data_IF_520238317632
#
_entry.id   IF_520238317632
#
_cell.length_a   1.000
_cell.length_b   1.000
_cell.length_c   1.000
_cell.angle_alpha   90.00
_cell.angle_beta   90.00
_cell.angle_gamma   90.00
#
_symmetry.space_group_name_H-M   'P 1'
#
loop_
_entity.id
_entity.type
_entity.pdbx_description
1 polymer ?
#
# COMPACT_ATOMS: atom_id res chain seq x y z
N UNK A 1 -39.45 29.94 24.97
CA UNK A 1 -39.70 29.07 23.85
C UNK A 1 -38.21 28.53 23.18
N UNK A 2 -37.89 27.28 23.49
CA UNK A 2 -36.82 26.47 23.70
C UNK A 2 -36.23 26.34 21.89
N UNK A 3 -35.70 26.75 21.43
CA UNK A 3 -34.82 26.46 20.28
C UNK A 3 -34.42 25.33 20.10
N UNK A 4 -34.83 24.23 19.07
CA UNK A 4 -34.44 23.18 18.98
C UNK A 4 -32.63 22.84 18.69
N UNK A 5 -32.22 21.76 18.64
CA UNK A 5 -31.14 21.74 19.08
C UNK A 5 -30.40 21.30 17.20
N UNK A 6 -29.81 22.32 16.56
CA UNK A 6 -28.79 22.28 15.41
C UNK A 6 -27.88 21.13 16.12
N UNK A 7 -27.18 20.53 16.71
CA UNK A 7 -25.80 19.86 17.12
C UNK A 7 -25.61 18.41 16.10
N UNK A 8 -26.69 17.79 15.77
CA UNK A 8 -26.06 16.32 15.34
C UNK A 8 -25.58 16.69 14.44
N UNK A 9 -26.05 16.94 13.35
CA UNK A 9 -25.92 17.09 11.76
C UNK A 9 -24.03 17.60 11.59
N UNK A 10 -23.59 18.55 12.33
CA UNK A 10 -22.56 19.49 12.35
C UNK A 10 -21.59 18.37 13.02
N UNK A 11 -21.85 17.57 14.05
CA UNK A 11 -20.84 16.50 14.32
C UNK A 11 -20.16 15.23 13.74
N UNK A 12 -21.75 14.93 13.23
CA UNK A 12 -21.59 13.62 12.17
C UNK A 12 -20.77 13.89 11.26
N UNK A 13 -20.42 15.23 10.27
CA UNK A 13 -19.89 15.75 8.88
C UNK A 13 -18.23 16.04 9.74
N UNK A 14 -18.26 16.21 10.69
CA UNK A 14 -16.99 16.55 11.56
C UNK A 14 -16.29 15.43 11.71
N UNK A 15 -16.83 13.97 12.28
CA UNK A 15 -16.20 12.44 12.23
C UNK A 15 -16.66 12.16 10.78
N UNK A 16 -17.09 12.40 10.21
CA UNK A 16 -16.65 11.89 8.73
C UNK A 16 -15.48 12.18 8.11
N UNK A 17 -15.36 14.18 8.15
CA UNK A 17 -14.41 14.27 7.80
C UNK A 17 -12.97 13.96 8.08
N UNK A 18 -12.91 13.64 9.63
CA UNK A 18 -11.67 13.37 10.15
C UNK A 18 -11.52 11.69 9.57
N UNK A 19 -12.50 10.60 9.37
CA UNK A 19 -12.54 9.81 9.38
C UNK A 19 -11.73 9.67 7.37
N UNK A 20 -12.48 10.65 6.81
CA UNK A 20 -11.65 11.02 5.26
C UNK A 20 -10.46 11.18 5.67
N UNK A 21 -10.07 12.32 6.50
CA UNK A 21 -8.88 12.69 6.55
C UNK A 21 -7.92 11.49 6.52
N UNK A 22 -8.17 10.48 7.98
CA UNK A 22 -7.20 9.84 8.40
C UNK A 22 -7.01 8.20 7.30
N UNK A 23 -8.43 8.68 6.36
CA UNK A 23 -8.17 7.14 5.38
C UNK A 23 -7.39 7.69 4.00
N UNK A 24 -7.36 9.12 3.63
CA UNK A 24 -6.13 9.57 2.80
C UNK A 24 -5.04 9.45 3.25
N UNK A 25 -4.17 10.21 4.30
CA UNK A 25 -3.21 9.60 5.00
C UNK A 25 -2.82 8.19 4.59
N UNK A 26 -3.58 7.31 5.05
CA UNK A 26 -3.51 5.83 5.20
C UNK A 26 -2.86 5.62 3.42
N UNK A 27 -3.83 5.86 2.58
CA UNK A 27 -3.89 5.65 1.02
C UNK A 27 -2.45 6.22 0.89
N UNK A 28 -1.92 7.48 0.70
CA UNK A 28 -0.61 8.19 0.72
C UNK A 28 0.48 7.72 1.60
N UNK A 29 0.19 6.78 2.39
CA UNK A 29 1.62 6.09 2.67
C UNK A 29 2.09 4.74 1.99
N UNK A 30 0.57 4.17 1.37
CA UNK A 30 0.37 3.12 0.15
C UNK A 30 1.21 4.11 -1.66
N UNK A 31 0.67 5.25 -1.40
CA UNK A 31 1.08 5.73 -2.35
C UNK A 31 3.02 5.75 -1.79
N UNK A 32 3.51 5.89 -1.52
CA UNK A 32 4.74 6.47 -1.08
C UNK A 32 5.56 4.36 -1.14
N UNK A 33 4.84 3.81 -1.04
CA UNK A 33 5.32 2.54 -0.92
C UNK A 33 5.46 2.43 -2.09
N UNK A 34 4.54 2.59 -3.06
CA UNK A 34 4.13 2.38 -4.59
C UNK A 34 5.77 2.96 -5.43
N UNK A 35 5.77 4.54 -5.06
CA UNK A 35 6.55 5.03 -5.91
C UNK A 35 8.30 4.57 -5.47
N UNK A 36 8.41 4.26 -4.20
CA UNK A 36 9.83 3.54 -3.81
C UNK A 36 9.66 2.35 -4.14
N UNK A 37 8.77 1.23 -4.95
CA UNK A 37 8.89 0.39 -5.88
C UNK A 37 9.37 0.57 -7.58
N UNK A 38 8.36 1.37 -7.62
CA UNK A 38 9.20 2.49 -9.17
C UNK A 38 10.43 2.46 -9.47
N UNK A 39 10.93 3.39 -8.03
CA UNK A 39 12.48 4.04 -7.80
C UNK A 39 13.42 2.44 -7.80
N UNK A 40 12.91 1.99 -7.34
CA UNK A 40 13.38 0.06 -6.97
C UNK A 40 13.86 -0.27 -7.85
N UNK A 41 12.57 -0.65 -8.78
CA UNK A 41 12.92 -1.26 -10.24
C UNK A 41 14.17 -0.44 -11.17
N UNK A 42 13.95 0.77 -11.17
CA UNK A 42 14.51 1.53 -12.01
C UNK A 42 15.53 1.47 -11.88
N UNK A 43 15.99 1.59 -10.85
CA UNK A 43 17.45 1.54 -10.02
C UNK A 43 18.05 0.24 -10.45
N UNK A 44 17.21 -1.33 -10.13
CA UNK A 44 17.74 -1.98 -10.63
C UNK A 44 18.06 -2.90 -12.04
N UNK A 45 17.16 -1.89 -12.68
CA UNK A 45 16.80 -2.03 -13.93
C UNK A 45 18.68 -1.70 -14.94
N UNK A 46 19.40 -0.54 -14.36
CA UNK A 46 20.56 0.12 -14.20
C UNK A 46 21.67 -0.78 -13.08
N UNK A 47 22.05 -1.71 -13.17
CA UNK A 47 22.57 -2.60 -12.16
C UNK A 47 23.76 -3.08 -12.75
N UNK A 48 23.49 -3.05 -14.68
CA UNK A 48 24.04 -3.38 -15.00
C UNK A 48 25.40 -2.71 -16.04
N UNK A 49 25.04 -1.22 -15.31
CA UNK A 49 26.03 -0.22 -15.80
C UNK A 49 27.44 -0.31 -15.38
N UNK A 50 28.72 0.00 -15.95
CA UNK A 50 29.63 -0.86 -16.29
C UNK A 50 30.66 0.05 -15.12
N UNK A 51 30.12 1.29 -14.64
CA UNK A 51 30.92 2.10 -14.01
C UNK A 51 29.98 2.23 -12.60
N UNK A 52 28.33 2.45 -12.76
CA UNK A 52 27.63 2.67 -11.20
C UNK A 52 27.02 1.76 -10.93
N UNK A 53 27.06 0.47 -11.23
CA UNK A 53 26.28 -0.87 -10.98
C UNK A 53 26.06 -0.99 -9.65
N UNK A 54 27.08 -0.98 -9.24
CA UNK A 54 27.27 -0.94 -7.57
C UNK A 54 26.33 0.05 -6.58
N UNK A 55 25.98 1.09 -7.12
CA UNK A 55 25.60 2.40 -6.96
C UNK A 55 24.09 1.97 -7.11
N UNK A 56 23.81 1.64 -8.44
CA UNK A 56 22.01 1.61 -8.46
C UNK A 56 21.56 0.14 -7.62
N UNK A 57 22.47 -0.64 -7.38
CA UNK A 57 21.97 -1.85 -6.59
C UNK A 57 21.73 -1.61 -5.02
N UNK A 58 23.09 -0.82 -4.80
CA UNK A 58 22.40 0.10 -3.11
C UNK A 58 21.14 0.89 -2.81
N UNK A 59 21.40 1.65 -3.99
CA UNK A 59 20.07 2.67 -4.27
C UNK A 59 18.25 1.64 -4.44
N UNK A 60 18.50 0.76 -5.12
CA UNK A 60 16.99 0.02 -5.32
C UNK A 60 17.02 -0.68 -3.81
N UNK A 61 17.99 -1.41 -3.51
CA UNK A 61 18.12 -2.11 -1.91
C UNK A 61 17.34 -0.65 -1.14
N UNK A 62 18.13 0.15 -0.86
CA UNK A 62 16.99 1.06 0.12
C UNK A 62 16.14 2.00 -0.15
N UNK A 63 15.45 1.67 -1.42
CA UNK A 63 14.09 2.28 -1.94
C UNK A 63 12.63 0.97 -1.82
N UNK A 64 13.76 -0.34 -1.49
CA UNK A 64 12.87 -1.67 -1.09
C UNK A 64 12.55 -1.76 0.37
N UNK A 65 13.63 -1.43 1.05
CA UNK A 65 13.42 -1.06 2.76
C UNK A 65 12.65 0.21 2.97
N UNK A 66 12.71 1.17 2.13
CA UNK A 66 11.63 2.06 2.40
C UNK A 66 10.26 1.58 2.28
N UNK A 67 9.82 1.05 1.15
CA UNK A 67 8.74 0.53 0.52
C UNK A 67 8.33 -0.32 1.84
N UNK A 68 8.97 -0.99 2.77
CA UNK A 68 8.36 -2.35 3.46
C UNK A 68 8.19 -1.62 4.73
N UNK A 69 9.31 -0.12 5.41
CA UNK A 69 8.38 1.04 5.96
C UNK A 69 7.18 1.65 5.76
N UNK A 70 7.27 1.91 4.66
CA UNK A 70 5.57 2.39 4.63
C UNK A 70 4.82 1.67 4.19
N UNK A 71 4.73 0.47 4.33
CA UNK A 71 3.85 -0.65 4.14
C UNK A 71 3.52 -0.94 5.94
N UNK A 72 4.50 -1.17 6.57
CA UNK A 72 4.53 -1.13 7.90
C UNK A 72 3.43 -0.38 8.84
N UNK A 73 4.23 1.51 8.21
CA UNK A 73 2.92 2.37 8.46
C UNK A 73 1.92 2.30 8.54
N UNK A 74 1.47 2.21 7.53
CA UNK A 74 0.31 1.70 6.57
C UNK A 74 -0.72 1.19 7.52
N UNK A 75 -0.53 -0.19 7.61
CA UNK A 75 -0.63 -1.52 8.49
C UNK A 75 -1.13 -0.78 9.84
N UNK A 76 0.09 -0.50 10.58
CA UNK A 76 -0.31 0.43 11.82
C UNK A 76 -1.00 1.25 11.78
N UNK A 77 -1.10 1.72 11.39
CA UNK A 77 -2.16 3.47 11.11
C UNK A 77 -3.66 2.90 11.10
N UNK A 78 -4.25 2.25 9.86
CA UNK A 78 -5.22 1.07 9.64
C UNK A 78 -5.67 1.01 10.88
N UNK A 79 -5.20 -0.39 11.03
CA UNK A 79 -4.96 -1.11 12.76
C UNK A 79 -5.63 -0.11 13.87
N UNK A 80 -4.62 1.34 13.97
CA UNK A 80 -5.19 2.08 15.25
C UNK A 80 -6.24 2.72 15.22
N UNK A 81 -6.45 3.51 13.93
CA UNK A 81 -7.57 3.95 13.23
C UNK A 81 -8.85 2.92 13.07
N UNK A 82 -9.32 1.69 12.67
CA UNK A 82 -10.26 1.33 12.30
C UNK A 82 -10.21 1.32 11.10
N UNK A 83 -9.57 1.49 10.25
CA UNK A 83 -10.08 1.98 8.80
C UNK A 83 -10.45 1.01 7.63
N UNK A 84 -11.37 1.50 6.96
CA UNK A 84 -12.34 0.48 6.41
C UNK A 84 -11.31 0.00 5.14
N UNK A 85 -9.87 0.19 5.43
CA UNK A 85 -8.56 -0.21 4.15
C UNK A 85 -8.96 -2.05 4.21
N UNK A 86 -8.81 -3.08 3.59
CA UNK A 86 -8.96 -3.94 3.49
C UNK A 86 -7.39 -4.31 3.76
N UNK A 87 -6.65 -5.29 4.39
CA UNK A 87 -5.09 -5.83 3.71
C UNK A 87 -5.05 -7.09 4.22
N UNK A 88 -4.07 -7.80 3.58
CA UNK A 88 -3.70 -9.11 3.97
C UNK A 88 -2.27 -9.49 3.01
N UNK A 89 -2.21 -10.67 3.79
CA UNK A 89 -0.71 -11.31 2.63
C UNK A 89 -1.16 -13.02 2.16
N UNK A 90 -0.48 -12.79 0.23
CA UNK A 90 -0.50 -14.29 -0.34
C UNK A 90 0.73 -14.40 -0.74
N UNK A 91 1.44 -16.01 -0.70
CA UNK A 91 2.26 -16.02 -1.30
C UNK A 91 2.02 -16.60 -2.54
N UNK A 92 2.67 -15.99 -3.66
CA UNK A 92 2.72 -15.89 -4.97
C UNK A 92 3.71 -16.81 -5.05
N UNK A 93 4.21 -17.95 -6.35
CA UNK A 93 4.73 -18.22 -7.41
C UNK A 93 5.09 -17.87 -8.31
N UNK A 94 6.41 -17.04 -7.96
CA UNK A 94 7.25 -16.49 -9.19
C UNK A 94 8.27 -17.26 -10.28
N UNK A 95 7.65 -17.42 -11.50
CA UNK A 95 8.62 -18.55 -12.41
C UNK A 95 9.97 -17.87 -12.74
N UNK A 96 10.61 -18.73 -12.43
CA UNK A 96 12.05 -18.54 -13.41
C UNK A 96 12.14 -18.20 -14.80
N UNK A 97 13.06 -17.72 -15.17
CA UNK A 97 13.66 -17.96 -16.67
C UNK A 97 13.84 -19.56 -17.05
N UNK A 98 14.31 -20.31 -16.41
CA UNK A 98 14.93 -21.79 -16.11
C UNK A 98 13.63 -22.38 -15.96
N UNK A 99 12.38 -22.39 -15.80
CA UNK A 99 11.10 -23.54 -15.69
C UNK A 99 10.83 -23.52 -13.98
N UNK A 100 11.71 -23.46 -12.87
CA UNK A 100 11.62 -23.34 -11.67
C UNK A 100 10.83 -21.78 -11.21
N UNK A 101 10.28 -22.06 -10.26
CA UNK A 101 9.70 -21.24 -9.09
C UNK A 101 10.61 -21.10 -7.98
N UNK A 102 9.69 -20.06 -7.28
CA UNK A 102 10.12 -19.79 -6.06
C UNK A 102 8.54 -19.08 -5.33
N UNK A 103 8.43 -19.46 -4.02
CA UNK A 103 7.08 -18.38 -3.64
C UNK A 103 7.66 -17.31 -2.81
N UNK A 104 7.15 -15.75 -2.82
CA UNK A 104 7.49 -14.58 -2.55
C UNK A 104 5.94 -14.40 -1.47
N UNK A 105 6.19 -13.47 -0.41
CA UNK A 105 4.89 -13.15 0.11
C UNK A 105 4.83 -11.51 -0.66
N UNK A 106 3.28 -11.47 -0.98
CA UNK A 106 2.96 -10.32 -1.43
C UNK A 106 1.66 -9.99 -0.50
N UNK A 107 2.06 -8.46 -0.32
CA UNK A 107 1.13 -7.77 0.49
C UNK A 107 0.09 -7.18 -0.44
N UNK A 108 -1.11 -7.09 -0.19
CA UNK A 108 -2.49 -6.58 -0.58
C UNK A 108 -3.02 -5.81 0.46
N UNK A 109 -3.56 -4.69 -0.02
CA UNK A 109 -4.47 -3.91 -0.38
C UNK A 109 -5.66 -3.20 -0.96
N UNK A 110 -7.05 -3.64 -0.55
CA UNK A 110 -8.23 -2.67 -1.06
C UNK A 110 -9.45 -2.37 -0.23
N UNK A 111 -9.62 -0.73 -0.99
CA UNK A 111 -10.42 0.32 -0.78
C UNK A 111 -11.22 0.44 -1.76
N UNK A 112 -12.48 1.14 -1.41
CA UNK A 112 -13.52 0.84 -2.79
C UNK A 112 -13.44 0.17 -3.94
N UNK A 113 -13.40 -0.61 -3.72
CA UNK A 113 -13.22 -1.37 -5.11
C UNK A 113 -11.82 -1.53 -5.92
N UNK A 114 -10.89 -0.57 -5.11
CA UNK A 114 -9.20 -0.65 -5.94
C UNK A 114 -8.45 -1.33 -5.02
N UNK A 115 -7.26 -2.03 -5.68
CA UNK A 115 -6.57 -2.84 -5.07
C UNK A 115 -5.38 -2.63 -5.43
N UNK A 116 -4.15 -2.47 -4.41
CA UNK A 116 -3.04 -2.61 -5.00
C UNK A 116 -2.27 -4.11 -4.15
N UNK A 117 -1.42 -4.51 -4.97
CA UNK A 117 -0.23 -5.25 -4.18
C UNK A 117 1.01 -5.02 -4.51
N UNK A 118 1.97 -5.20 -2.66
CA UNK A 118 3.27 -5.41 -2.99
C UNK A 118 3.88 -6.56 -3.04
N UNK A 119 4.87 -6.94 -3.81
CA UNK A 119 5.78 -8.37 -3.78
C UNK A 119 6.94 -7.60 -3.02
N UNK A 120 6.85 -9.35 -2.05
CA UNK A 120 8.40 -8.47 -1.47
C UNK A 120 8.75 -7.39 -0.09
N UNK A 121 7.90 -7.39 0.81
CA UNK A 121 8.48 -6.59 2.40
C UNK A 121 9.40 -7.39 2.40
N UNK A 122 10.50 -6.41 2.29
CA UNK A 122 12.22 -6.82 3.07
C UNK A 122 11.50 -7.79 4.56
N UNK A 123 11.12 -7.46 5.07
CA UNK A 123 10.91 -8.14 6.61
C UNK A 123 9.66 -9.04 6.56
N UNK A 124 10.27 -10.30 6.37
CA UNK A 124 9.52 -11.62 6.40
C UNK A 124 8.68 -11.99 7.85
N UNK A 125 9.23 -11.66 9.05
CA UNK A 125 8.24 -11.46 10.04
C UNK A 125 7.50 -10.61 10.27
N UNK A 126 7.00 -9.46 9.15
CA UNK A 126 6.26 -8.43 9.67
C UNK A 126 5.28 -8.95 8.58
N UNK A 127 5.63 -9.71 7.59
CA UNK A 127 4.25 -10.56 6.26
C UNK A 127 4.14 -11.81 7.14
N UNK A 128 4.77 -12.28 7.90
CA UNK A 128 4.02 -13.42 8.91
C UNK A 128 3.03 -13.27 9.95
N UNK A 129 2.81 -11.71 10.44
CA UNK A 129 2.66 -11.33 11.14
C UNK A 129 0.92 -11.05 10.72
N UNK A 130 1.09 -10.76 9.68
CA UNK A 130 -0.07 -10.31 8.58
C UNK A 130 -1.27 -11.63 8.97
N UNK A 131 -2.64 -11.28 9.22
CA UNK A 131 -3.68 -12.13 8.75
C UNK A 131 -3.71 -12.55 7.25
N UNK A 132 -3.72 -14.30 6.72
CA UNK A 132 -3.57 -14.46 5.68
C UNK A 132 -5.28 -13.96 5.53
N UNK A 133 -5.38 -13.33 3.82
CA UNK A 133 -6.53 -13.02 3.84
C UNK A 133 -7.39 -14.48 2.99
N UNK A 134 -8.58 -14.38 3.31
CA UNK A 134 -9.15 -15.46 3.36
C UNK A 134 -10.39 -15.60 2.34
N UNK A 135 -10.35 -14.03 1.70
CA UNK A 135 -11.97 -13.74 0.60
C UNK A 135 -11.16 -14.08 -0.82
N UNK A 136 -11.66 -14.04 -1.57
CA UNK A 136 -11.23 -13.93 -2.96
C UNK A 136 -11.15 -11.91 -3.15
N UNK A 137 -10.25 -11.84 -3.72
CA UNK A 137 -8.91 -10.85 -3.88
C UNK A 137 -9.85 -10.41 -4.79
N UNK A 138 -10.76 -9.13 -5.31
CA UNK A 138 -11.25 -8.86 -6.50
C UNK A 138 -10.02 -8.99 -7.46
N UNK A 139 -10.67 -10.00 -9.03
CA UNK A 139 -9.90 -10.46 -9.73
C UNK A 139 -9.69 -8.62 -10.78
N UNK A 140 -7.63 -8.62 -10.72
CA UNK A 140 -7.37 -7.33 -11.03
C UNK A 140 -8.35 -6.09 -11.81
N UNK A 141 -8.80 -5.27 -11.38
CA UNK A 141 -8.99 -4.19 -12.03
C UNK A 141 -7.76 -3.49 -12.54
N UNK A 142 -7.86 -3.82 -13.39
CA UNK A 142 -6.42 -3.30 -14.25
C UNK A 142 -5.99 -1.97 -13.35
N UNK A 143 -4.75 -2.06 -13.66
CA UNK A 143 -3.34 -0.85 -13.43
C UNK A 143 -4.19 0.57 -12.95
N UNK A 144 -5.37 0.56 -12.41
CA UNK A 144 -5.74 1.76 -11.68
C UNK A 144 -5.49 2.47 -10.42
N UNK A 145 -5.02 1.37 -9.45
CA UNK A 145 -5.36 2.16 -7.83
C UNK A 145 -4.05 3.11 -7.56
N UNK A 146 -2.98 3.41 -8.12
CA UNK A 146 -2.23 4.34 -7.65
C UNK A 146 -2.60 5.57 -8.42
N UNK A 147 -3.28 5.93 -9.70
CA UNK A 147 -4.15 6.79 -10.13
C UNK A 147 -5.66 7.44 -9.51
N UNK A 148 -6.04 5.91 -9.34
CA UNK A 148 -7.65 6.76 -8.36
C UNK A 148 -7.22 6.28 -7.09
N UNK A 149 -6.50 6.44 -6.45
CA UNK A 149 -5.75 6.70 -5.31
C UNK A 149 -5.45 8.59 -5.21
N UNK A 150 -4.73 8.51 -6.33
CA UNK A 150 -4.81 10.01 -6.78
C UNK A 150 -5.66 11.05 -6.97
N UNK A 151 -6.49 10.63 -7.57
CA UNK A 151 -8.02 11.02 -7.56
C UNK A 151 -8.97 11.24 -6.42
N UNK A 152 -8.57 10.10 -5.79
CA UNK A 152 -9.47 10.30 -4.28
C UNK A 152 -8.89 11.20 -3.50
N UNK A 153 -7.23 11.09 -3.17
CA UNK A 153 -6.64 11.92 -2.65
C UNK A 153 -7.24 13.91 -2.85
N UNK A 154 -6.99 13.87 -4.53
CA UNK A 154 -7.61 15.25 -5.41
C UNK A 154 -8.75 15.72 -4.77
N UNK A 155 -10.07 14.50 -4.76
CA UNK A 155 -11.35 14.50 -4.69
C UNK A 155 -11.73 14.89 -3.45
N UNK A 156 -10.68 15.13 -2.00
CA UNK A 156 -10.79 14.86 -0.97
C UNK A 156 -10.30 16.38 -0.68
N UNK A 157 -9.41 17.44 -0.72
CA UNK A 157 -8.72 18.68 -0.40
C UNK A 157 -9.65 19.27 -1.40
#
# INVERSE_FOLDING_TARGET
>A
MARASAKPITFFKKIMNKKNKQIIHALQMLYGAFNCNIYAKEAWAQRYDLYFGERYVRESEKMYAEKSAYIKKAVAFIKKHALPIKYGVEMQKKYTEYGGYYTIPCVYFSYAGCQVSFHMPYDWHFTKSLKKYNGKWNNRVNATFPMRLMAIIQSNN
#
